data_IF_314062488804
#
_entry.id   IF_314062488804
#
_cell.length_a   1.000
_cell.length_b   1.000
_cell.length_c   1.000
_cell.angle_alpha   90.00
_cell.angle_beta   90.00
_cell.angle_gamma   90.00
#
_symmetry.space_group_name_H-M   'P 1'
#
loop_
_entity.id
_entity.type
_entity.pdbx_description
1 polymer ?
#
# COMPACT_ATOMS: atom_id res chain seq x y z
N UNK A 1 -5.22 16.82 -81.59
CA UNK A 1 -5.31 18.17 -80.62
C UNK A 1 -6.42 18.23 -79.78
N UNK A 2 -6.23 18.41 -78.31
CA UNK A 2 -7.14 18.53 -77.58
C UNK A 2 -7.73 19.86 -77.47
N UNK A 3 -9.42 19.51 -77.18
CA UNK A 3 -10.08 20.60 -76.33
C UNK A 3 -10.81 20.33 -75.19
N UNK A 4 -10.24 20.35 -74.11
CA UNK A 4 -10.40 20.53 -72.59
C UNK A 4 -11.75 21.07 -72.81
N UNK A 5 -13.16 20.75 -72.02
CA UNK A 5 -14.26 20.91 -71.47
C UNK A 5 -14.04 21.29 -69.98
N UNK A 6 -13.76 22.13 -69.32
CA UNK A 6 -13.40 22.31 -68.05
C UNK A 6 -15.44 22.36 -67.44
N UNK A 7 -15.17 21.39 -66.47
CA UNK A 7 -16.64 21.31 -65.92
C UNK A 7 -16.32 22.20 -64.40
N UNK A 8 -17.92 22.96 -64.24
CA UNK A 8 -17.88 24.16 -63.73
C UNK A 8 -18.56 23.31 -62.13
N UNK A 9 -18.06 23.33 -61.24
CA UNK A 9 -18.44 22.67 -59.83
C UNK A 9 -19.09 23.43 -59.19
N UNK A 10 -19.56 24.79 -59.68
CA UNK A 10 -20.01 25.81 -58.36
C UNK A 10 -21.50 25.26 -58.01
N UNK A 11 -21.94 24.02 -58.70
CA UNK A 11 -23.47 23.63 -58.28
C UNK A 11 -23.68 22.81 -57.46
N UNK A 12 -22.33 22.31 -57.18
CA UNK A 12 -22.32 20.95 -55.78
C UNK A 12 -21.81 22.17 -54.77
N UNK A 13 -21.47 23.19 -54.46
CA UNK A 13 -21.30 24.08 -52.92
C UNK A 13 -22.61 24.34 -52.67
N UNK A 14 -23.67 24.89 -54.02
CA UNK A 14 -25.08 25.51 -53.43
C UNK A 14 -25.93 24.34 -52.06
N UNK A 15 -25.46 23.02 -52.92
CA UNK A 15 -26.28 22.18 -51.82
C UNK A 15 -25.67 22.14 -50.70
N UNK A 16 -24.40 22.46 -50.35
CA UNK A 16 -23.66 21.87 -49.14
C UNK A 16 -24.01 22.66 -48.03
N UNK A 17 -24.99 23.50 -48.64
CA UNK A 17 -25.13 25.03 -47.39
C UNK A 17 -26.93 25.09 -46.85
N UNK A 18 -27.81 24.51 -47.46
CA UNK A 18 -29.24 24.16 -47.14
C UNK A 18 -29.33 22.81 -46.25
N UNK A 19 -28.62 21.84 -45.50
CA UNK A 19 -28.02 20.62 -44.77
C UNK A 19 -27.74 21.42 -43.52
N UNK A 20 -28.84 22.25 -42.57
CA UNK A 20 -28.71 22.65 -41.33
C UNK A 20 -28.79 21.78 -40.71
N UNK A 21 -28.78 20.09 -40.57
CA UNK A 21 -28.82 19.16 -39.67
C UNK A 21 -29.36 19.82 -37.85
N UNK A 22 -30.26 19.43 -37.66
CA UNK A 22 -30.75 20.23 -36.45
C UNK A 22 -30.46 18.96 -35.58
N UNK A 23 -28.98 18.73 -34.89
CA UNK A 23 -29.02 17.90 -33.91
C UNK A 23 -29.48 18.42 -32.41
N UNK A 24 -30.13 17.48 -31.83
CA UNK A 24 -30.46 17.88 -30.75
C UNK A 24 -29.20 18.06 -29.68
N UNK A 25 -29.51 19.20 -29.19
CA UNK A 25 -28.36 19.65 -28.40
C UNK A 25 -28.75 18.77 -27.08
N UNK A 26 -27.88 17.55 -26.33
CA UNK A 26 -27.64 16.98 -25.49
C UNK A 26 -26.74 17.82 -24.22
N UNK A 27 -28.10 18.43 -23.60
CA UNK A 27 -28.13 19.16 -22.20
C UNK A 27 -26.77 18.08 -21.61
N UNK A 28 -25.30 18.17 -21.70
CA UNK A 28 -24.44 17.73 -20.92
C UNK A 28 -24.48 17.77 -19.35
N UNK A 29 -25.24 17.09 -18.33
CA UNK A 29 -25.21 17.19 -17.01
C UNK A 29 -23.45 17.44 -16.45
N UNK A 30 -23.19 18.14 -16.06
CA UNK A 30 -21.60 18.14 -14.94
C UNK A 30 -21.72 17.13 -14.37
N UNK A 31 -21.29 16.19 -14.51
CA UNK A 31 -20.98 15.27 -13.78
C UNK A 31 -20.09 15.61 -12.00
N UNK A 32 -20.97 15.34 -11.33
CA UNK A 32 -20.91 16.18 -9.84
C UNK A 32 -19.21 15.83 -9.46
N UNK A 33 -18.05 16.55 -9.48
CA UNK A 33 -16.36 15.55 -8.91
C UNK A 33 -17.05 14.21 -8.00
N UNK A 34 -16.53 13.12 -8.11
CA UNK A 34 -16.19 12.17 -7.28
C UNK A 34 -15.43 12.58 -6.68
N UNK A 35 -15.64 13.08 -5.10
CA UNK A 35 -14.33 13.37 -4.11
C UNK A 35 -13.41 12.16 -3.89
N UNK A 36 -12.66 12.46 -4.70
CA UNK A 36 -11.73 11.36 -4.87
C UNK A 36 -11.09 11.33 -3.18
N UNK A 37 -10.94 10.10 -2.74
CA UNK A 37 -10.27 10.34 -1.32
C UNK A 37 -8.87 10.38 -1.30
N UNK A 38 -8.76 11.35 -0.56
CA UNK A 38 -7.33 11.37 -0.13
C UNK A 38 -6.25 10.24 -0.39
N UNK A 39 -5.55 10.32 -1.40
CA UNK A 39 -4.76 9.16 -1.93
C UNK A 39 -3.43 9.16 -0.74
N UNK A 40 -4.21 7.86 0.19
CA UNK A 40 -2.65 8.23 1.01
C UNK A 40 -1.50 7.30 0.83
N UNK A 41 -0.80 8.08 0.46
CA UNK A 41 0.98 8.29 0.61
C UNK A 41 1.55 6.51 0.76
N UNK A 42 1.81 5.27 0.09
CA UNK A 42 2.38 4.96 0.57
C UNK A 42 4.22 3.80 0.49
N UNK A 43 4.69 3.82 0.86
CA UNK A 43 5.95 4.01 0.98
C UNK A 43 6.24 1.93 1.00
N UNK A 44 7.24 1.85 0.46
CA UNK A 44 7.82 0.34 0.24
C UNK A 44 8.50 -0.05 1.56
N UNK A 45 8.70 -0.73 2.33
CA UNK A 45 9.02 -1.09 3.57
C UNK A 45 9.95 -1.91 3.96
N UNK A 46 11.05 -2.06 3.74
CA UNK A 46 12.28 -3.15 4.12
C UNK A 46 12.01 -4.03 5.59
N UNK A 47 11.72 -5.14 5.69
CA UNK A 47 12.29 -6.11 6.44
C UNK A 47 13.54 -6.99 6.45
N UNK A 48 14.11 -7.47 6.95
CA UNK A 48 15.53 -8.69 7.01
C UNK A 48 14.32 -9.88 7.63
N UNK A 49 13.57 -10.83 7.84
CA UNK A 49 12.69 -11.66 8.38
C UNK A 49 13.36 -13.23 8.44
N UNK A 50 13.25 -13.91 9.12
CA UNK A 50 13.44 -15.61 9.55
C UNK A 50 12.25 -15.96 8.15
N UNK A 51 12.18 -17.24 8.11
CA UNK A 51 11.37 -17.63 6.80
C UNK A 51 9.82 -18.00 7.80
N UNK A 52 9.82 -18.81 9.06
CA UNK A 52 9.13 -19.17 9.77
C UNK A 52 8.51 -17.96 10.11
N UNK A 53 8.74 -16.83 10.05
CA UNK A 53 7.96 -15.26 10.20
C UNK A 53 6.93 -14.89 8.87
N UNK A 54 6.95 -15.59 7.82
CA UNK A 54 6.91 -14.89 6.71
C UNK A 54 6.10 -16.17 6.38
N UNK A 55 5.78 -17.52 6.86
CA UNK A 55 5.16 -18.59 6.96
C UNK A 55 4.02 -18.33 7.67
N UNK A 56 4.27 -17.92 8.99
CA UNK A 56 2.94 -17.61 9.80
C UNK A 56 2.22 -16.47 9.45
N UNK A 57 2.60 -15.17 8.52
CA UNK A 57 2.01 -14.24 7.78
C UNK A 57 1.21 -15.03 6.55
N UNK A 58 1.70 -16.04 5.85
CA UNK A 58 0.80 -16.76 4.83
C UNK A 58 -0.14 -17.22 5.85
N UNK A 59 -0.14 -18.23 6.64
CA UNK A 59 -1.43 -18.74 7.22
C UNK A 59 -2.38 -17.77 7.64
N UNK A 60 -1.89 -16.84 8.46
CA UNK A 60 -2.54 -16.07 8.33
C UNK A 60 -3.53 -14.95 7.68
N UNK A 61 -3.25 -14.90 6.40
CA UNK A 61 -3.97 -14.45 5.28
C UNK A 61 -4.82 -15.28 4.85
N UNK A 62 -4.36 -16.97 4.91
CA UNK A 62 -5.27 -17.75 4.29
C UNK A 62 -6.26 -17.98 5.62
N UNK A 63 -5.89 -18.02 6.35
CA UNK A 63 -7.18 -17.96 7.36
C UNK A 63 -7.70 -17.03 7.13
N UNK A 64 -7.76 -15.54 6.83
CA UNK A 64 -8.56 -14.41 7.04
C UNK A 64 -9.75 -14.75 5.65
N UNK A 65 -8.71 -15.28 4.27
CA UNK A 65 -9.38 -15.59 3.44
C UNK A 65 -10.53 -16.44 3.49
N UNK A 66 -10.21 -17.38 4.20
CA UNK A 66 -11.37 -18.63 4.72
C UNK A 66 -12.11 -17.91 5.41
N UNK A 67 -12.33 -16.83 6.32
CA UNK A 67 -13.16 -16.22 7.45
C UNK A 67 -14.41 -15.69 6.54
N UNK A 68 -13.85 -14.66 5.58
CA UNK A 68 -14.86 -14.03 4.84
C UNK A 68 -15.24 -13.98 3.37
N UNK A 69 -15.54 -13.88 2.25
CA UNK A 69 -15.71 -13.65 1.46
C UNK A 69 -14.67 -12.31 0.94
N UNK A 70 -15.08 -11.44 2.06
CA UNK A 70 -14.54 -9.79 1.80
C UNK A 70 -13.37 -9.67 1.95
N UNK A 71 -12.33 -10.72 2.42
CA UNK A 71 -11.21 -10.74 2.25
C UNK A 71 -10.41 -11.43 1.54
N UNK A 72 -10.93 -12.14 0.56
CA UNK A 72 -10.45 -12.79 -0.77
C UNK A 72 -9.48 -12.26 -1.00
N UNK A 73 -9.22 -11.50 -1.34
CA UNK A 73 -8.15 -10.29 -2.14
C UNK A 73 -7.28 -10.13 -0.44
N UNK A 74 -7.35 -10.13 0.36
CA UNK A 74 -6.34 -9.98 1.92
C UNK A 74 -5.16 -10.07 1.21
N UNK A 75 -3.83 -9.62 1.84
CA UNK A 75 -2.72 -9.74 1.52
C UNK A 75 -1.76 -9.62 2.49
N UNK A 76 -0.52 -10.49 2.38
CA UNK A 76 0.30 -10.04 3.39
C UNK A 76 0.92 -8.88 4.01
N UNK A 77 0.94 -7.53 3.06
CA UNK A 77 0.68 -6.29 3.26
C UNK A 77 -0.56 -5.79 3.42
N UNK A 78 -1.41 -6.70 4.14
CA UNK A 78 -2.45 -5.60 4.64
C UNK A 78 -2.54 -6.89 6.28
N UNK A 79 -2.57 -7.69 5.82
CA UNK A 79 -1.85 -8.31 7.78
C UNK A 79 -1.09 -7.68 8.42
N UNK A 80 0.14 -6.92 7.26
CA UNK A 80 1.03 -6.11 8.19
C UNK A 80 0.54 -5.16 8.74
N UNK A 81 -0.02 -4.57 7.72
CA UNK A 81 -1.15 -3.24 8.12
C UNK A 81 -2.17 -3.16 9.28
N UNK A 82 -3.01 -3.88 9.24
CA UNK A 82 -3.50 -4.68 10.15
C UNK A 82 -2.83 -4.63 11.74
N UNK A 83 -1.71 -5.41 11.46
CA UNK A 83 -0.65 -5.73 12.98
C UNK A 83 -0.35 -3.95 13.54
N UNK A 84 0.31 -3.60 12.52
CA UNK A 84 0.61 -2.24 12.41
C UNK A 84 -0.27 -1.26 13.38
N UNK A 85 -1.88 -1.41 12.96
CA UNK A 85 -2.72 -0.78 13.60
C UNK A 85 -3.05 -1.14 15.15
N UNK A 86 -2.81 -2.55 15.32
CA UNK A 86 -2.58 -2.99 16.47
C UNK A 86 -1.88 -2.69 17.65
N UNK A 87 -0.81 -2.36 16.65
CA UNK A 87 0.76 -1.94 17.64
C UNK A 87 0.40 -0.55 18.24
N UNK A 88 -0.30 0.43 16.95
CA UNK A 88 -1.36 1.81 16.99
C UNK A 88 -1.88 1.60 18.19
N UNK A 89 -2.81 1.19 18.32
CA UNK A 89 -3.80 0.88 19.35
C UNK A 89 -3.17 0.70 20.98
N UNK A 90 -2.22 0.00 20.99
CA UNK A 90 -1.26 -0.50 22.27
C UNK A 90 -0.72 0.59 22.75
N UNK A 91 0.50 0.91 21.18
CA UNK A 91 1.48 2.51 22.03
C UNK A 91 0.95 3.96 21.31
N UNK A 92 -0.24 4.22 21.96
CA UNK A 92 -1.31 5.40 21.83
C UNK A 92 -0.29 7.08 22.12
N UNK A 93 0.34 6.55 23.19
CA UNK A 93 1.12 8.07 23.82
C UNK A 93 2.66 8.03 23.42
N UNK A 94 2.64 7.50 22.49
CA UNK A 94 4.46 7.09 21.73
C UNK A 94 4.73 8.35 21.34
N UNK A 95 5.96 9.23 22.30
CA UNK A 95 6.87 10.03 22.21
C UNK A 95 7.02 10.37 20.69
N UNK A 96 6.99 11.64 19.93
CA UNK A 96 7.80 11.82 18.72
C UNK A 96 9.07 11.32 18.41
N UNK A 97 10.09 11.24 18.06
CA UNK A 97 11.20 11.29 17.97
C UNK A 97 11.82 12.47 17.23
N UNK A 98 12.95 13.09 17.98
CA UNK A 98 13.46 14.56 17.40
C UNK A 98 13.57 14.25 16.27
N UNK A 99 13.26 15.27 15.14
CA UNK A 99 13.52 15.27 13.84
C UNK A 99 15.14 15.16 13.01
N UNK A 100 15.68 15.73 14.07
CA UNK A 100 17.41 15.14 13.33
C UNK A 100 17.14 13.70 13.38
N UNK A 101 17.01 12.57 13.83
CA UNK A 101 16.98 11.61 13.57
C UNK A 101 16.28 10.78 12.81
N UNK A 102 16.63 10.99 11.34
CA UNK A 102 16.36 10.44 9.96
C UNK A 102 15.41 9.40 10.25
N UNK A 103 16.49 8.10 10.74
CA UNK A 103 16.00 6.57 10.56
C UNK A 103 16.43 6.14 11.73
N UNK A 104 15.82 5.80 12.58
CA UNK A 104 15.74 5.10 13.86
C UNK A 104 16.82 3.43 13.88
N UNK A 105 16.78 2.68 12.75
CA UNK A 105 17.04 1.73 12.79
C UNK A 105 18.48 1.02 12.59
N UNK A 106 19.01 0.60 13.61
CA UNK A 106 20.20 0.14 13.22
C UNK A 106 19.73 -1.69 12.19
N UNK A 107 20.75 -1.26 11.18
CA UNK A 107 20.31 -2.56 10.24
C UNK A 107 20.85 -3.31 11.53
N UNK A 108 19.84 -4.53 11.87
CA UNK A 108 19.99 -5.40 12.84
C UNK A 108 21.34 -6.82 12.30
N UNK A 109 22.35 -6.68 12.92
CA UNK A 109 23.40 -7.38 12.31
C UNK A 109 23.05 -8.31 11.58
N UNK A 110 24.05 -8.23 10.54
CA UNK A 110 23.62 -8.97 9.36
C UNK A 110 23.66 -10.71 9.74
N UNK A 111 22.79 -11.48 9.17
CA UNK A 111 22.63 -12.46 9.89
C UNK A 111 23.56 -13.62 9.62
N UNK A 112 24.98 -13.81 9.72
CA UNK A 112 25.69 -14.79 10.23
C UNK A 112 25.84 -15.44 11.91
N UNK A 113 25.48 -14.60 12.58
CA UNK A 113 25.98 -14.94 13.92
C UNK A 113 25.01 -16.73 14.52
N UNK A 114 24.04 -16.71 13.93
CA UNK A 114 23.07 -17.74 14.46
C UNK A 114 22.92 -19.20 13.68
N UNK A 115 23.23 -19.32 12.23
CA UNK A 115 22.78 -20.18 11.35
C UNK A 115 21.30 -19.84 10.81
N UNK A 116 20.51 -18.94 11.33
CA UNK A 116 19.30 -18.85 10.58
C UNK A 116 19.25 -17.82 9.32
N UNK A 117 18.61 -18.53 8.27
CA UNK A 117 18.32 -17.51 6.80
C UNK A 117 17.64 -16.59 7.10
N UNK A 118 18.07 -15.29 7.30
CA UNK A 118 16.89 -14.44 7.02
C UNK A 118 16.84 -14.01 5.48
N UNK A 119 15.13 -13.55 5.03
CA UNK A 119 15.32 -13.41 4.06
C UNK A 119 14.50 -11.83 3.99
N UNK A 120 14.82 -11.17 2.98
CA UNK A 120 15.03 -9.49 2.59
C UNK A 120 13.50 -9.26 2.22
N UNK A 121 12.77 -9.03 2.66
CA UNK A 121 10.75 -8.75 2.44
C UNK A 121 10.35 -7.40 2.42
N UNK A 122 9.99 -7.27 1.32
CA UNK A 122 9.39 -5.93 1.49
C UNK A 122 7.68 -5.51 1.06
N UNK A 123 7.14 -4.40 2.50
CA UNK A 123 5.74 -4.20 2.66
C UNK A 123 5.38 -2.99 2.15
N UNK A 124 4.34 -2.75 1.60
CA UNK A 124 3.62 -1.37 1.44
C UNK A 124 3.26 -0.73 2.43
N UNK A 125 3.53 0.11 3.41
CA UNK A 125 2.88 0.57 4.42
C UNK A 125 2.44 1.97 4.62
N UNK A 126 1.88 2.73 5.03
CA UNK A 126 1.56 4.29 4.79
C UNK A 126 2.90 5.17 5.40
N UNK A 127 2.95 6.24 4.97
CA UNK A 127 3.95 7.32 5.13
C UNK A 127 3.63 7.20 6.91
N UNK A 128 2.44 7.32 7.48
CA UNK A 128 2.16 7.48 8.69
C UNK A 128 2.71 6.15 9.51
N UNK A 129 2.77 5.61 9.29
CA UNK A 129 2.99 3.61 9.71
C UNK A 129 4.47 4.00 10.06
N UNK A 130 5.15 4.48 8.56
CA UNK A 130 6.35 4.10 8.61
C UNK A 130 6.80 5.35 9.90
N UNK A 131 6.40 6.53 9.89
CA UNK A 131 6.44 7.50 11.09
C UNK A 131 6.59 6.76 12.08
N UNK A 132 5.53 6.04 12.60
CA UNK A 132 4.76 5.37 13.68
C UNK A 132 6.10 4.22 14.00
N UNK A 133 6.23 3.82 13.56
CA UNK A 133 7.35 2.18 13.53
C UNK A 133 8.82 2.99 13.86
N UNK A 134 9.21 4.11 13.37
CA UNK A 134 10.28 4.90 13.85
C UNK A 134 10.06 5.67 14.94
N UNK A 135 9.15 6.10 15.36
CA UNK A 135 9.29 6.08 16.51
C UNK A 135 8.94 5.23 18.12
N UNK A 136 8.45 3.83 17.62
CA UNK A 136 8.34 3.45 18.19
C UNK A 136 9.61 2.40 18.74
N UNK A 137 11.02 2.15 17.60
CA UNK A 137 12.04 2.05 17.55
C UNK A 137 12.83 2.44 18.08
N UNK A 138 12.21 4.24 17.78
CA UNK A 138 13.09 5.24 19.44
C UNK A 138 12.68 4.94 20.26
N UNK A 139 11.41 5.53 20.73
CA UNK A 139 11.40 4.93 22.11
C UNK A 139 11.99 3.69 23.06
N UNK A 140 11.81 3.14 22.41
CA UNK A 140 12.49 1.27 22.95
C UNK A 140 13.97 1.54 23.32
N UNK A 141 14.65 2.08 21.93
CA UNK A 141 16.48 2.15 21.92
C UNK A 141 16.62 3.06 23.07
N UNK A 142 16.47 2.50 24.19
CA UNK A 142 16.78 3.69 25.50
C UNK A 142 18.30 2.92 25.89
N UNK A 143 18.28 1.88 25.44
CA UNK A 143 19.85 0.67 25.46
C UNK A 143 20.10 0.79 24.42
N UNK A 144 21.50 0.70 23.90
CA UNK A 144 21.92 0.78 22.48
C UNK A 144 22.38 -0.64 21.92
N UNK A 145 21.85 -1.63 21.80
CA UNK A 145 22.10 -2.75 21.63
C UNK A 145 21.30 -3.45 21.11
N UNK A 146 19.42 -3.42 21.13
CA UNK A 146 18.96 -4.49 20.93
C UNK A 146 17.24 -4.64 20.13
N UNK A 147 16.94 -3.20 20.41
CA UNK A 147 15.36 -3.44 19.66
C UNK A 147 15.38 -2.94 18.05
N UNK A 148 15.44 -3.92 17.27
CA UNK A 148 15.37 -3.95 16.03
C UNK A 148 14.17 -4.00 15.23
N UNK A 149 14.19 -3.75 14.07
CA UNK A 149 12.94 -3.99 13.15
C UNK A 149 12.28 -5.42 13.04
N UNK A 150 13.14 -6.66 13.32
CA UNK A 150 12.59 -7.89 13.56
C UNK A 150 11.67 -7.98 14.61
N UNK A 151 12.36 -7.74 15.70
CA UNK A 151 12.11 -7.54 16.90
C UNK A 151 10.66 -6.73 17.46
N UNK A 152 10.35 -5.68 16.39
CA UNK A 152 8.97 -5.07 16.13
C UNK A 152 8.49 -5.94 15.07
N UNK A 153 8.95 -6.47 14.18
CA UNK A 153 7.67 -7.65 14.02
C UNK A 153 7.35 -8.60 14.32
N UNK A 154 7.99 -9.27 15.55
CA UNK A 154 7.39 -10.52 16.57
C UNK A 154 6.86 -9.49 17.43
N UNK A 155 6.97 -8.48 17.42
CA UNK A 155 5.37 -8.00 18.71
C UNK A 155 4.31 -7.74 17.58
N UNK A 156 4.36 -7.37 16.51
CA UNK A 156 3.15 -7.20 15.68
C UNK A 156 2.90 -8.75 15.24
N UNK A 157 3.51 -9.54 14.76
CA UNK A 157 3.07 -11.30 15.05
C UNK A 157 2.59 -11.66 16.03
N UNK A 158 3.31 -11.00 17.45
CA UNK A 158 2.40 -11.18 18.43
C UNK A 158 1.18 -10.88 18.80
N UNK A 159 0.74 -9.99 18.43
CA UNK A 159 -0.73 -8.95 18.86
C UNK A 159 -1.74 -9.75 17.44
N UNK A 160 -1.10 -10.12 16.52
CA UNK A 160 -1.97 -10.60 15.20
C UNK A 160 -2.63 -11.98 15.83
N UNK A 161 -1.30 -12.92 16.71
CA UNK A 161 -1.83 -14.22 16.99
C UNK A 161 -2.26 -14.05 18.67
N UNK A 162 -2.54 -12.89 19.23
CA UNK A 162 -3.20 -12.83 20.59
C UNK A 162 -4.74 -12.19 20.06
N UNK A 163 -5.34 -11.46 19.18
CA UNK A 163 -6.72 -11.08 18.27
C UNK A 163 -7.08 -12.73 17.68
N UNK A 164 -6.17 -13.78 17.01
CA UNK A 164 -6.75 -14.53 16.26
C UNK A 164 -6.06 -15.75 16.88
N UNK A 165 -6.34 -16.15 17.86
CA UNK A 165 -6.17 -17.42 18.51
C UNK A 165 -5.99 -18.84 17.66
N UNK A 166 -6.64 -18.91 16.39
CA UNK A 166 -7.19 -19.47 15.63
C UNK A 166 -6.06 -19.87 14.92
N UNK A 167 -5.36 -19.32 14.49
CA UNK A 167 -3.87 -19.37 13.94
C UNK A 167 -2.37 -19.85 14.86
N UNK A 168 -2.35 -20.91 14.49
CA UNK A 168 -1.22 -21.59 15.40
C UNK A 168 0.01 -20.69 15.38
N UNK A 169 1.17 -20.54 16.19
CA UNK A 169 2.10 -19.71 16.68
C UNK A 169 3.33 -20.87 15.62
N UNK A 170 4.01 -20.34 15.11
CA UNK A 170 4.77 -20.99 14.42
C UNK A 170 6.45 -20.58 14.64
N UNK A 171 6.30 -19.59 16.12
CA UNK A 171 7.75 -19.37 16.57
C UNK A 171 7.80 -18.84 18.37
#
# INVERSE_FOLDING_TARGET
MAKGVKQDLSSFIKQAKETKTNTPIQKVVPANPVQTEPKIKSVNFPFNLEQNRIEFLRDFVLFKRKSSPEFFTFSNTDAVREGIGYLRDKYQDLEQRPASVKYSTRVGTNGLLNGVVKKQTTFSISVSDREFIYNLVFAKDGNPAEYNKADLFDELLKELSERHPEVEKAF
#
